data_IF_855225063856
#
_entry.id   IF_855225063856
#
_cell.length_a   1.000
_cell.length_b   1.000
_cell.length_c   1.000
_cell.angle_alpha   90.00
_cell.angle_beta   90.00
_cell.angle_gamma   90.00
#
_symmetry.space_group_name_H-M   'P 1'
#
loop_
_entity.id
_entity.type
_entity.pdbx_description
1 polymer ?
#
# COMPACT_ATOMS: atom_id res chain seq x y z
N UNK A 1 -8.86 11.76 -13.43
CA UNK A 1 -8.50 12.38 -11.52
C UNK A 1 -7.70 13.43 -12.27
N UNK A 2 -7.43 14.60 -11.43
CA UNK A 2 -6.50 15.11 -11.25
C UNK A 2 -5.61 16.18 -9.76
N UNK A 3 -4.61 16.04 -9.59
CA UNK A 3 -4.87 17.10 -8.12
C UNK A 3 -4.28 18.00 -8.84
N UNK A 4 -5.64 19.29 -7.97
CA UNK A 4 -4.95 20.72 -8.71
C UNK A 4 -4.29 21.47 -7.58
N UNK A 5 -4.24 21.62 -5.95
CA UNK A 5 -3.01 21.81 -5.35
C UNK A 5 -2.97 20.58 -4.15
N UNK A 6 -1.54 21.04 -3.74
CA UNK A 6 -0.58 20.41 -2.77
C UNK A 6 -0.41 21.47 -1.76
N UNK A 7 -0.34 21.42 -0.22
CA UNK A 7 0.06 22.10 0.67
C UNK A 7 0.87 20.88 1.68
N UNK A 8 2.59 21.61 1.99
CA UNK A 8 3.26 20.66 2.47
C UNK A 8 3.53 21.13 3.75
N UNK A 9 3.44 20.84 4.75
CA UNK A 9 4.24 21.66 6.12
C UNK A 9 5.13 20.19 7.10
N UNK A 10 6.20 20.99 7.50
CA UNK A 10 7.41 20.17 7.72
C UNK A 10 7.40 18.50 7.91
N UNK A 11 7.30 18.62 6.08
CA UNK A 11 7.38 17.03 5.59
C UNK A 11 8.33 16.29 5.23
N UNK A 12 9.03 15.81 5.35
CA UNK A 12 10.59 15.42 5.15
C UNK A 12 11.35 16.79 5.03
N UNK A 13 12.06 17.05 3.91
CA UNK A 13 12.72 18.35 3.60
C UNK A 13 12.01 19.88 3.33
N UNK A 14 10.80 19.56 3.41
CA UNK A 14 10.25 20.99 3.30
C UNK A 14 9.60 20.89 4.64
N UNK A 15 9.99 22.31 4.67
CA UNK A 15 9.19 23.39 5.97
C UNK A 15 7.90 23.61 5.65
N UNK A 16 8.05 24.54 4.39
CA UNK A 16 6.76 24.80 4.32
C UNK A 16 6.70 24.70 2.47
N UNK A 17 5.45 24.46 1.53
CA UNK A 17 5.38 24.64 0.50
C UNK A 17 4.29 24.00 -0.44
N UNK A 18 3.87 24.98 -0.99
CA UNK A 18 2.57 25.04 -2.14
C UNK A 18 3.05 24.84 -3.43
N UNK A 19 2.17 24.08 -4.28
CA UNK A 19 2.11 23.76 -5.34
C UNK A 19 0.82 23.30 -6.47
N UNK A 20 0.41 24.49 -7.12
CA UNK A 20 -1.12 24.11 -8.32
C UNK A 20 -0.01 23.51 -9.52
N UNK A 21 -1.50 22.59 -9.79
CA UNK A 21 -0.71 21.67 -11.12
C UNK A 21 -2.57 22.29 -11.92
N UNK A 22 -1.82 22.25 -13.29
CA UNK A 22 -3.01 22.21 -14.76
C UNK A 22 -3.11 20.67 -14.49
N UNK A 23 -4.28 20.17 -15.21
CA UNK A 23 -4.37 18.87 -15.86
C UNK A 23 -3.24 18.65 -16.92
N UNK A 24 -3.37 17.35 -16.95
CA UNK A 24 -1.59 17.02 -17.86
C UNK A 24 -0.76 16.56 -17.36
N UNK A 25 0.56 16.67 -18.44
CA UNK A 25 1.96 16.56 -17.98
C UNK A 25 2.42 17.69 -16.84
N UNK A 26 2.68 17.15 -16.11
CA UNK A 26 3.89 17.86 -15.06
C UNK A 26 4.54 17.66 -14.72
N UNK A 27 5.97 18.65 -15.31
CA UNK A 27 6.99 18.20 -15.15
C UNK A 27 8.16 19.07 -13.94
N UNK A 28 8.24 17.96 -12.86
CA UNK A 28 8.88 18.49 -12.10
C UNK A 28 10.72 18.32 -11.74
N UNK A 29 11.40 19.32 -12.06
CA UNK A 29 12.81 19.45 -12.39
C UNK A 29 13.81 19.93 -11.35
N UNK A 30 14.93 19.66 -10.88
CA UNK A 30 15.68 20.21 -10.13
C UNK A 30 17.11 19.17 -9.40
N UNK A 31 17.68 19.62 -9.15
CA UNK A 31 19.46 19.04 -8.73
C UNK A 31 18.63 17.15 -7.79
N UNK A 32 19.51 16.49 -8.17
CA UNK A 32 19.42 15.53 -7.01
C UNK A 32 19.58 15.89 -5.40
N UNK A 33 18.62 14.88 -4.80
CA UNK A 33 18.81 15.70 -3.29
C UNK A 33 17.57 16.89 -3.32
N UNK A 34 17.15 17.62 -3.87
CA UNK A 34 16.01 18.76 -3.65
C UNK A 34 15.00 18.53 -3.75
N UNK A 35 14.68 17.07 -3.33
CA UNK A 35 13.03 16.71 -2.62
C UNK A 35 12.07 16.03 -3.55
N UNK A 36 12.47 16.49 -4.78
CA UNK A 36 11.52 15.93 -5.66
C UNK A 36 10.81 15.32 -5.75
N UNK A 37 10.98 13.92 -5.34
CA UNK A 37 10.78 12.49 -4.93
C UNK A 37 9.68 12.57 -3.40
N UNK A 38 10.65 13.74 -2.42
CA UNK A 38 9.30 13.41 -1.36
C UNK A 38 8.19 14.18 -1.56
N UNK A 39 8.55 15.15 -2.64
CA UNK A 39 7.33 15.90 -3.10
C UNK A 39 6.33 14.57 -4.02
N UNK A 40 6.71 14.06 -4.34
CA UNK A 40 5.81 12.36 -4.98
C UNK A 40 5.42 11.87 -3.87
N UNK A 41 6.37 11.76 -2.74
CA UNK A 41 6.21 10.67 -1.56
C UNK A 41 4.68 11.71 -0.91
N UNK A 42 5.06 12.78 -0.79
CA UNK A 42 3.37 13.95 -0.17
C UNK A 42 2.46 13.50 -1.32
N UNK A 43 2.30 13.52 -2.55
CA UNK A 43 1.19 12.96 -3.65
C UNK A 43 0.21 11.68 -2.83
N UNK A 44 1.41 10.57 -3.13
CA UNK A 44 1.31 9.66 -2.92
C UNK A 44 0.19 9.20 -1.33
N UNK A 45 1.10 10.02 -0.31
CA UNK A 45 0.36 9.48 1.26
C UNK A 45 -0.70 10.48 1.20
N UNK A 46 -0.81 11.93 0.60
CA UNK A 46 -2.45 12.01 0.14
C UNK A 46 -3.35 11.01 -0.59
N UNK A 47 -3.07 10.01 -1.31
CA UNK A 47 -3.85 9.45 -1.93
C UNK A 47 -3.88 8.04 -1.08
N UNK A 48 -2.82 7.36 -0.73
CA UNK A 48 -2.88 5.85 0.41
C UNK A 48 -2.22 6.34 1.48
N UNK A 49 -2.33 7.02 2.18
CA UNK A 49 -2.11 7.52 3.43
C UNK A 49 -1.42 6.70 4.41
N UNK A 50 -0.33 6.47 3.65
CA UNK A 50 1.25 6.09 3.54
C UNK A 50 2.49 6.33 2.83
N UNK A 51 3.88 5.83 3.10
CA UNK A 51 4.73 6.50 2.51
C UNK A 51 4.95 4.96 1.18
N UNK A 52 5.22 5.30 0.11
CA UNK A 52 5.47 4.31 -0.82
C UNK A 52 7.03 3.68 -0.50
N UNK A 53 7.83 4.12 0.15
CA UNK A 53 9.10 4.03 1.13
C UNK A 53 8.67 2.46 2.38
N UNK A 54 7.84 2.14 2.56
CA UNK A 54 7.05 1.59 3.63
C UNK A 54 7.75 2.14 5.22
N UNK A 55 7.89 3.64 5.01
CA UNK A 55 8.58 4.17 6.19
C UNK A 55 7.37 4.49 7.46
N UNK A 56 7.84 4.69 8.51
CA UNK A 56 7.06 5.32 9.42
C UNK A 56 6.72 6.59 9.85
N UNK A 57 5.32 7.02 10.22
CA UNK A 57 4.87 8.39 10.09
C UNK A 57 5.65 9.03 10.33
N UNK A 58 6.70 9.06 11.92
CA UNK A 58 7.80 9.58 12.48
C UNK A 58 8.75 10.40 11.54
N UNK A 59 8.87 8.82 10.68
CA UNK A 59 10.24 9.26 9.71
C UNK A 59 10.13 10.31 8.40
N UNK A 60 8.79 10.77 8.38
CA UNK A 60 7.87 11.77 7.20
C UNK A 60 7.95 12.95 7.96
N UNK A 61 8.23 13.39 9.25
CA UNK A 61 8.20 14.46 9.62
C UNK A 61 9.77 15.05 9.54
N UNK A 62 9.53 16.24 9.12
CA UNK A 62 11.24 17.51 9.37
C UNK A 62 11.90 17.16 10.25
N UNK A 63 12.85 17.09 9.93
CA UNK A 63 13.80 17.30 11.80
C UNK A 63 13.43 18.30 12.03
N UNK A 64 13.52 18.03 13.66
CA UNK A 64 13.23 18.74 14.80
C UNK A 64 12.20 20.06 14.68
N UNK A 65 11.11 18.96 13.73
CA UNK A 65 9.80 19.92 13.80
C UNK A 65 8.95 18.21 14.83
N UNK A 66 7.70 19.26 15.48
CA UNK A 66 6.91 18.73 16.05
C UNK A 66 5.76 17.92 15.45
N UNK A 67 5.52 18.30 14.13
CA UNK A 67 4.52 17.04 13.08
C UNK A 67 4.35 17.29 11.94
N UNK A 68 4.02 16.66 11.00
CA UNK A 68 3.72 17.18 9.67
C UNK A 68 2.61 17.36 9.07
N UNK A 69 1.92 18.29 8.18
CA UNK A 69 0.40 18.36 7.91
C UNK A 69 1.05 18.32 6.03
N UNK A 70 0.01 17.60 5.31
CA UNK A 70 0.00 17.62 4.13
C UNK A 70 -1.80 17.83 3.90
N UNK A 71 -1.61 18.60 2.71
CA UNK A 71 -3.36 19.06 2.59
C UNK A 71 -3.15 19.10 0.69
N UNK A 72 -4.35 18.59 0.55
CA UNK A 72 -4.39 18.34 -1.36
C UNK A 72 -5.93 18.26 -1.27
N UNK A 73 -6.41 19.39 -2.72
CA UNK A 73 -7.29 19.44 -3.84
C UNK A 73 -7.40 18.24 -4.78
N UNK A 74 -7.89 17.44 -4.82
CA UNK A 74 -8.20 16.17 -5.67
C UNK A 74 -9.55 16.74 -6.27
N UNK A 75 -9.44 16.87 -7.79
CA UNK A 75 -10.78 16.33 -8.90
C UNK A 75 -10.95 15.03 -9.42
N UNK A 76 -11.31 14.30 -8.75
CA UNK A 76 -12.46 13.02 -9.38
C UNK A 76 -13.66 13.13 -9.28
N UNK A 77 -14.11 12.55 -10.28
CA UNK A 77 -15.62 12.02 -10.55
C UNK A 77 -16.60 13.53 -10.77
N UNK A 78 -15.95 14.51 -11.29
CA UNK A 78 -16.80 15.53 -11.60
C UNK A 78 -16.79 16.95 -10.58
N UNK A 79 -15.91 16.35 -8.98
CA UNK A 79 -16.54 16.83 -7.97
C UNK A 79 -14.86 17.03 -7.22
N UNK A 80 -14.71 18.24 -6.60
CA UNK A 80 -13.30 18.67 -5.80
C UNK A 80 -13.39 17.74 -4.09
N UNK A 81 -12.36 17.31 -4.03
CA UNK A 81 -12.04 16.30 -2.54
C UNK A 81 -10.76 17.07 -1.91
N UNK A 82 -10.91 17.88 -0.94
CA UNK A 82 -10.07 18.30 0.02
C UNK A 82 -9.80 17.24 0.63
N UNK A 83 -8.61 16.41 0.80
CA UNK A 83 -7.90 15.62 1.18
C UNK A 83 -6.68 16.34 2.46
N UNK A 84 -6.50 16.09 4.09
CA UNK A 84 -5.36 16.33 5.10
C UNK A 84 -5.48 15.49 5.39
N UNK A 85 -3.96 15.62 5.62
CA UNK A 85 -3.31 14.15 6.67
C UNK A 85 -2.12 15.11 7.11
N UNK A 86 -1.88 14.87 8.53
CA UNK A 86 -1.25 15.02 9.32
C UNK A 86 -0.52 13.92 10.20
N UNK A 87 0.69 14.19 11.09
CA UNK A 87 1.14 13.54 11.98
C UNK A 87 1.66 14.22 12.88
N UNK A 88 1.11 13.82 14.38
CA UNK A 88 2.17 14.54 15.69
C UNK A 88 3.18 13.39 16.76
N UNK A 89 4.39 13.86 16.64
CA UNK A 89 5.10 13.20 17.06
C UNK A 89 4.92 13.37 18.63
N UNK A 90 4.25 14.13 19.38
CA UNK A 90 4.46 14.17 21.03
C UNK A 90 2.62 13.27 20.80
N UNK A 91 1.94 13.23 20.60
CA UNK A 91 1.08 12.37 20.86
C UNK A 91 0.60 11.23 19.97
N UNK A 92 1.81 10.75 19.01
CA UNK A 92 2.25 9.72 18.18
C UNK A 92 0.74 9.34 17.59
N UNK A 93 0.21 10.05 16.84
CA UNK A 93 -1.13 10.37 16.26
C UNK A 93 -1.53 10.88 14.70
N UNK A 94 -1.88 9.97 13.99
CA UNK A 94 -2.26 10.23 12.71
C UNK A 94 -3.18 10.80 12.21
N UNK A 95 -3.46 11.62 11.72
CA UNK A 95 -5.03 12.15 11.57
C UNK A 95 -5.33 12.67 10.27
N UNK A 96 -6.43 12.23 9.74
CA UNK A 96 -7.21 12.33 8.13
C UNK A 96 -8.33 13.21 8.09
N UNK A 97 -8.13 14.13 7.06
CA UNK A 97 -9.56 14.66 6.78
C UNK A 97 -9.98 14.43 5.59
N UNK A 98 -11.21 14.29 5.14
CA UNK A 98 -11.78 14.55 3.67
C UNK A 98 -12.76 15.54 4.17
N UNK A 99 -12.78 16.56 2.83
CA UNK A 99 -13.71 17.63 3.17
C UNK A 99 -14.32 18.45 5.10
N UNK A 100 -12.80 18.50 5.41
CA UNK A 100 -12.98 18.43 6.92
C UNK A 100 -13.51 17.83 8.37
N UNK A 101 -13.99 16.52 7.62
CA UNK A 101 -14.74 15.80 8.68
C UNK A 101 -13.77 14.32 8.59
N UNK A 102 -13.03 14.32 10.09
CA UNK A 102 -12.31 13.16 10.57
C UNK A 102 -13.15 11.81 9.58
N UNK A 103 -11.31 11.29 9.24
CA UNK A 103 -11.54 9.91 8.84
C UNK A 103 -10.75 8.49 9.40
N UNK A 104 -11.29 7.28 9.58
CA UNK A 104 -10.47 6.52 9.77
C UNK A 104 -9.62 5.67 8.62
N UNK A 105 -9.93 5.68 7.81
CA UNK A 105 -9.31 5.09 6.44
C UNK A 105 -9.76 5.85 5.60
N UNK A 106 -8.96 5.84 4.16
CA UNK A 106 -9.07 6.62 2.91
C UNK A 106 -9.83 5.71 2.24
N UNK A 107 -11.04 5.80 1.76
CA UNK A 107 -12.00 5.71 1.08
C UNK A 107 -12.08 5.87 -0.36
N UNK A 108 -11.34 7.17 -0.31
CA UNK A 108 -11.07 7.68 -1.59
C UNK A 108 -9.78 7.16 -2.56
N UNK A 109 -9.20 6.15 -1.69
CA UNK A 109 -8.35 5.46 -2.69
C UNK A 109 -9.33 4.35 -3.31
N UNK A 110 -10.49 3.93 -2.87
CA UNK A 110 -11.05 3.12 -3.75
C UNK A 110 -11.63 3.52 -5.38
N UNK A 111 -11.85 5.29 -4.83
CA UNK A 111 -12.08 5.90 -6.39
C UNK A 111 -10.37 6.74 -6.73
N UNK A 112 -9.58 6.04 -6.21
CA UNK A 112 -8.29 7.14 -6.89
C UNK A 112 -7.39 6.26 -7.39
N UNK A 113 -7.73 6.49 -8.98
CA UNK A 113 -6.86 5.36 -9.36
C UNK A 113 -5.49 6.24 -9.84
N UNK A 114 -4.16 5.82 -8.92
CA UNK A 114 -3.07 6.14 -8.90
C UNK A 114 -2.09 5.44 -8.91
N UNK A 115 -1.58 5.08 -10.49
CA UNK A 115 -0.31 3.97 -10.37
C UNK A 115 0.97 5.15 -10.01
N UNK A 116 1.79 4.53 -9.27
CA UNK A 116 3.32 5.23 -9.39
C UNK A 116 4.28 4.33 -9.76
N UNK A 117 4.92 4.80 -11.04
CA UNK A 117 6.35 4.28 -11.13
C UNK A 117 7.23 4.45 -10.58
N UNK A 118 7.83 3.75 -9.52
CA UNK A 118 8.90 4.22 -8.90
C UNK A 118 10.01 3.24 -9.63
N UNK A 119 11.23 3.58 -9.23
CA UNK A 119 12.71 3.21 -9.16
C UNK A 119 12.65 1.76 -8.47
N UNK A 120 12.10 1.95 -7.47
CA UNK A 120 11.88 0.38 -6.61
C UNK A 120 11.02 -0.81 -7.23
N UNK A 121 10.43 -0.31 -8.02
CA UNK A 121 9.43 -1.78 -8.76
C UNK A 121 10.74 -2.64 -8.80
N UNK A 122 11.68 -2.48 -9.39
CA UNK A 122 12.92 -3.20 -10.13
C UNK A 122 12.93 -4.57 -9.05
N UNK A 123 12.70 -3.73 -7.86
CA UNK A 123 13.10 -4.96 -6.69
C UNK A 123 12.01 -6.03 -6.58
N UNK A 124 10.79 -5.94 -7.18
CA UNK A 124 9.55 -7.02 -7.74
C UNK A 124 10.01 -8.10 -8.12
N UNK A 125 11.17 -8.29 -9.21
CA UNK A 125 12.05 -9.14 -10.02
C UNK A 125 13.22 -9.15 -9.45
N UNK A 126 13.82 -8.64 -8.18
CA UNK A 126 15.14 -9.05 -7.97
C UNK A 126 15.26 -9.41 -6.55
N UNK A 127 14.18 -9.22 -5.64
CA UNK A 127 14.19 -9.77 -4.08
C UNK A 127 13.10 -10.68 -3.74
N UNK A 128 13.15 -11.53 -2.69
CA UNK A 128 12.73 -12.30 -1.94
C UNK A 128 11.15 -12.43 -2.73
N UNK A 129 10.35 -13.80 -1.82
CA UNK A 129 9.04 -13.81 -1.35
C UNK A 129 8.23 -12.61 -1.25
N UNK A 130 9.07 -12.02 0.04
CA UNK A 130 8.32 -11.04 0.80
C UNK A 130 7.77 -9.78 0.42
N UNK A 131 8.85 -9.27 -0.70
CA UNK A 131 8.65 -7.70 -1.25
C UNK A 131 7.07 -8.21 -2.74
N UNK A 132 7.19 -9.69 -3.40
CA UNK A 132 6.45 -9.52 -4.10
C UNK A 132 4.77 -9.75 -3.62
N UNK A 133 4.73 -10.46 -2.03
CA UNK A 133 3.97 -10.48 -1.38
C UNK A 133 3.00 -9.08 -0.65
N UNK A 134 4.42 -8.48 -0.74
CA UNK A 134 3.79 -6.76 0.38
C UNK A 134 3.29 -6.15 -1.13
N UNK A 135 3.90 -6.05 -1.94
CA UNK A 135 3.19 -5.28 -3.56
C UNK A 135 1.89 -6.07 -3.80
N UNK A 136 1.49 -7.46 -3.79
CA UNK A 136 0.26 -8.57 -4.21
C UNK A 136 -0.68 -7.74 -2.94
N UNK A 137 -0.38 -7.44 -1.60
CA UNK A 137 -0.97 -7.24 -0.46
C UNK A 137 -1.63 -5.75 -0.81
N UNK A 138 -0.62 -5.04 -1.13
CA UNK A 138 -0.78 -3.40 -0.95
C UNK A 138 -1.90 -2.69 -2.23
N UNK A 139 -1.23 -3.54 -3.63
CA UNK A 139 -2.65 -3.56 -4.64
C UNK A 139 -3.96 -4.11 -4.29
N UNK A 140 -3.87 -5.41 -3.64
CA UNK A 140 -5.31 -5.95 -3.51
C UNK A 140 -6.24 -5.16 -2.15
N UNK A 141 -5.51 -4.53 -1.49
CA UNK A 141 -6.13 -3.66 -0.34
C UNK A 141 -6.65 -2.70 -1.22
N UNK A 142 -6.19 -1.88 -2.09
CA UNK A 142 -6.44 -0.60 -2.10
C UNK A 142 -8.06 -1.09 -3.23
N UNK A 143 -8.32 -2.09 -4.07
CA UNK A 143 -9.13 -2.29 -5.00
C UNK A 143 -10.09 -3.26 -4.00
N UNK A 144 -10.05 -3.59 -2.99
CA UNK A 144 -10.80 -4.55 -2.28
C UNK A 144 -10.63 -4.33 -0.56
N UNK A 145 -11.55 -3.45 -0.28
CA UNK A 145 -12.19 -3.39 1.37
C UNK A 145 -12.25 -4.90 1.92
N UNK A 146 -12.47 -5.84 1.55
CA UNK A 146 -12.96 -6.95 2.47
C UNK A 146 -11.48 -7.58 1.93
N UNK A 147 -10.77 -7.90 0.85
CA UNK A 147 -9.86 -8.32 1.00
C UNK A 147 -8.83 -8.00 2.34
N UNK A 148 -8.16 -6.21 2.46
CA UNK A 148 -7.91 -5.69 3.53
C UNK A 148 -8.13 -6.25 4.78
N UNK A 149 -9.47 -6.42 5.25
CA UNK A 149 -9.76 -6.69 6.30
C UNK A 149 -9.60 -8.30 6.93
N UNK A 150 -9.91 -9.47 5.48
CA UNK A 150 -9.53 -10.62 5.67
C UNK A 150 -7.68 -10.88 5.69
N UNK A 151 -6.40 -9.67 5.09
CA UNK A 151 -5.18 -9.91 5.81
C UNK A 151 -4.97 -9.35 6.83
N UNK A 152 -5.97 -8.20 7.14
CA UNK A 152 -5.81 -7.66 8.48
C UNK A 152 -6.04 -8.85 9.66
N UNK A 153 -7.54 -9.51 9.34
CA UNK A 153 -7.82 -10.59 10.26
C UNK A 153 -6.37 -11.82 10.53
N UNK A 154 -5.91 -11.99 9.26
CA UNK A 154 -5.41 -13.27 9.06
C UNK A 154 -4.14 -12.88 9.95
N UNK A 155 -3.31 -12.00 9.36
CA UNK A 155 -1.91 -11.47 10.34
C UNK A 155 -2.43 -11.40 11.76
N UNK A 156 -3.39 -10.56 12.44
CA UNK A 156 -3.62 -11.06 14.06
C UNK A 156 -4.07 -12.31 14.73
N UNK A 157 -4.28 -13.55 13.87
CA UNK A 157 -4.39 -14.84 14.23
C UNK A 157 -2.87 -15.84 14.10
N UNK A 158 -2.14 -14.89 13.22
CA UNK A 158 -1.02 -15.45 12.90
C UNK A 158 0.10 -14.94 14.07
N UNK A 159 -0.06 -13.52 14.61
CA UNK A 159 0.72 -13.41 15.60
C UNK A 159 0.07 -13.66 16.54
N UNK A 160 -0.82 -13.61 17.21
CA UNK A 160 -1.07 -14.60 18.25
C UNK A 160 -1.49 -15.58 18.59
N UNK A 161 -1.02 -16.90 17.30
CA UNK A 161 -0.44 -18.13 17.61
C UNK A 161 0.75 -17.84 17.46
N UNK A 162 1.88 -17.07 17.20
CA UNK A 162 3.54 -17.05 16.95
C UNK A 162 3.48 -16.70 18.79
N UNK A 163 2.73 -15.99 19.18
CA UNK A 163 3.01 -15.76 20.68
C UNK A 163 2.79 -16.04 21.67
N UNK A 164 1.79 -17.52 21.53
CA UNK A 164 1.09 -18.61 22.38
C UNK A 164 2.17 -19.80 21.97
N UNK A 165 3.48 -19.81 20.94
CA UNK A 165 3.96 -20.73 20.90
C UNK A 165 5.34 -20.28 21.41
N UNK A 166 5.77 -18.97 21.55
CA UNK A 166 6.51 -18.76 22.09
C UNK A 166 6.73 -19.18 23.75
N UNK A 167 5.35 -19.08 24.32
CA UNK A 167 5.22 -19.63 26.15
C UNK A 167 5.79 -20.38 26.13
N UNK A 168 6.81 -20.84 26.45
CA UNK A 168 7.44 -22.31 26.59
C UNK A 168 6.43 -23.35 27.79
N UNK A 169 5.57 -23.45 27.46
CA UNK A 169 4.29 -24.27 27.81
C UNK A 169 4.52 -25.56 27.47
N UNK A 170 3.58 -26.85 27.88
CA UNK A 170 3.73 -28.44 27.32
C UNK A 170 2.62 -28.37 26.17
N UNK A 171 3.14 -29.25 25.79
CA UNK A 171 2.63 -29.31 24.15
C UNK A 171 1.30 -29.63 24.15
N UNK A 172 0.74 -30.10 24.63
CA UNK A 172 -0.95 -29.88 24.88
C UNK A 172 -1.88 -28.80 24.68
N UNK A 173 -1.14 -28.36 26.11
CA UNK A 173 -2.18 -26.98 26.36
C UNK A 173 -1.23 -26.24 25.27
N UNK A 174 -0.54 -25.76 24.79
CA UNK A 174 -0.34 -25.01 23.82
C UNK A 174 -0.93 -25.56 22.68
N UNK A 175 -1.59 -26.85 22.32
CA UNK A 175 -2.36 -27.14 20.69
C UNK A 175 -3.81 -26.84 21.25
N UNK A 176 -4.35 -26.56 22.59
CA UNK A 176 -5.81 -26.49 22.79
C UNK A 176 -5.70 -24.83 22.75
N UNK A 177 -4.68 -24.42 23.06
CA UNK A 177 -4.61 -22.73 23.22
C UNK A 177 -4.59 -22.05 21.36
N UNK A 178 -3.78 -23.13 20.48
CA UNK A 178 -3.62 -22.68 19.14
C UNK A 178 -4.78 -22.77 18.33
N UNK A 179 -5.71 -23.51 18.92
CA UNK A 179 -6.82 -24.58 17.96
C UNK A 179 -7.94 -23.22 17.55
N UNK A 180 -7.84 -22.73 17.93
CA UNK A 180 -8.88 -21.24 17.35
C UNK A 180 -8.06 -20.51 16.77
N UNK A 181 -6.96 -20.07 16.68
CA UNK A 181 -5.98 -18.90 16.12
C UNK A 181 -6.01 -20.26 14.29
N UNK A 182 -5.79 -21.45 14.43
CA UNK A 182 -5.64 -22.42 13.32
C UNK A 182 -7.25 -22.24 12.45
N UNK A 183 -8.26 -22.06 13.19
CA UNK A 183 -9.23 -22.41 12.58
C UNK A 183 -9.88 -20.96 11.46
N UNK A 184 -9.05 -19.39 12.61
CA UNK A 184 -9.41 -18.30 12.16
C UNK A 184 -8.32 -18.25 10.82
N UNK A 185 -7.12 -18.36 10.71
CA UNK A 185 -5.90 -18.91 10.34
C UNK A 185 -6.06 -19.44 8.15
N UNK A 186 -7.00 -20.75 8.36
CA UNK A 186 -7.39 -21.48 7.67
C UNK A 186 -8.67 -20.62 6.81
N UNK A 187 -9.54 -20.19 7.86
CA UNK A 187 -10.56 -19.06 7.34
C UNK A 187 -10.48 -18.10 6.41
N UNK A 188 -9.48 -17.25 6.82
CA UNK A 188 -9.03 -15.85 5.90
C UNK A 188 -8.03 -16.43 5.46
N UNK A 189 -6.99 -17.39 5.90
CA UNK A 189 -5.74 -17.93 4.49
C UNK A 189 -6.78 -18.18 3.02
N UNK A 190 -7.56 -19.33 3.02
CA UNK A 190 -8.32 -19.86 1.99
C UNK A 190 -8.73 -18.98 1.31
N UNK A 191 -9.70 -17.91 1.70
CA UNK A 191 -10.60 -16.53 0.60
C UNK A 191 -8.93 -15.54 0.26
N UNK A 192 -8.14 -15.57 0.76
CA UNK A 192 -6.55 -14.13 0.75
C UNK A 192 -6.11 -15.24 -0.61
N UNK A 193 -5.93 -16.66 -0.45
CA UNK A 193 -5.25 -17.03 -1.34
C UNK A 193 -6.42 -17.67 -2.51
N UNK A 194 -7.70 -17.65 -2.57
CA UNK A 194 -8.42 -17.67 -4.00
C UNK A 194 -8.51 -15.97 -4.46
N UNK A 195 -8.79 -14.98 -3.66
CA UNK A 195 -8.32 -13.77 -4.28
C UNK A 195 -7.00 -13.36 -4.98
N UNK A 196 -5.92 -13.90 -4.42
CA UNK A 196 -5.12 -13.63 -5.49
C UNK A 196 -4.53 -14.57 -6.41
N UNK A 197 -5.14 -15.79 -6.19
CA UNK A 197 -5.13 -16.81 -7.67
C UNK A 197 -5.66 -16.04 -8.55
N UNK A 198 -7.12 -15.70 -8.18
CA UNK A 198 -7.72 -14.91 -9.61
C UNK A 198 -6.95 -13.72 -10.32
N UNK A 199 -6.54 -12.66 -9.17
CA UNK A 199 -6.20 -11.37 -9.67
C UNK A 199 -4.64 -11.58 -10.39
N UNK A 200 -4.01 -12.67 -10.04
CA UNK A 200 -2.55 -13.31 -10.51
C UNK A 200 -2.77 -13.95 -12.14
N UNK A 201 -4.31 -14.59 -11.93
CA UNK A 201 -4.53 -15.39 -13.45
C UNK A 201 -4.60 -14.16 -14.59
N UNK A 202 -5.01 -12.90 -14.19
CA UNK A 202 -5.45 -11.81 -14.95
C UNK A 202 -4.36 -11.22 -15.35
N UNK A 203 -3.34 -10.74 -14.14
CA UNK A 203 -2.21 -10.11 -14.54
C UNK A 203 -1.16 -10.96 -15.33
N UNK A 204 -1.01 -12.27 -14.78
CA UNK A 204 -0.50 -12.90 -15.87
C UNK A 204 -0.44 -12.81 -17.24
N UNK A 205 -2.09 -12.62 -17.49
CA UNK A 205 -2.37 -12.29 -19.09
C UNK A 205 -1.90 -11.35 -19.81
N UNK A 206 -2.23 -9.75 -19.14
CA UNK A 206 -1.74 -8.34 -18.87
C UNK A 206 -0.63 -8.38 -19.21
N UNK A 207 0.37 -9.33 -18.23
CA UNK A 207 1.95 -8.98 -18.03
C UNK A 207 2.59 -9.53 -19.57
N UNK A 208 2.12 -10.68 -19.60
CA UNK A 208 2.23 -11.53 -21.18
C UNK A 208 1.98 -10.69 -22.15
N UNK A 209 0.81 -10.31 -22.61
CA UNK A 209 0.84 -9.14 -23.78
C UNK A 209 1.94 -7.58 -23.60
N UNK A 210 1.50 -7.44 -22.40
CA UNK A 210 2.54 -5.99 -22.36
C UNK A 210 3.99 -6.23 -22.59
N UNK A 211 4.37 -7.12 -21.96
CA UNK A 211 5.75 -7.55 -22.23
C UNK A 211 5.81 -7.89 -24.28
N UNK A 212 5.44 -8.78 -24.82
CA UNK A 212 5.78 -8.66 -26.17
C UNK A 212 4.90 -7.15 -27.03
N UNK A 213 4.37 -6.41 -26.10
CA UNK A 213 4.45 -5.10 -26.85
C UNK A 213 6.03 -4.37 -26.49
N UNK A 214 6.36 -4.32 -25.84
CA UNK A 214 7.52 -3.81 -25.57
C UNK A 214 8.91 -4.49 -26.08
N UNK A 215 9.10 -5.54 -26.18
CA UNK A 215 10.13 -6.46 -26.15
C UNK A 215 10.24 -7.35 -27.80
N UNK A 216 8.98 -6.66 -28.32
CA UNK A 216 8.61 -7.51 -29.59
C UNK A 216 9.01 -8.85 -30.03
N UNK A 217 9.44 -9.72 -29.02
CA UNK A 217 10.06 -11.00 -29.07
C UNK A 217 8.91 -11.86 -29.32
N UNK A 218 9.86 -13.28 -29.29
CA UNK A 218 9.25 -14.70 -28.62
C UNK A 218 8.96 -14.94 -27.78
N UNK A 219 9.56 -14.06 -26.51
CA UNK A 219 9.80 -14.50 -24.67
C UNK A 219 8.17 -14.56 -24.55
N UNK A 220 8.06 -15.76 -24.26
CA UNK A 220 6.35 -15.43 -23.06
C UNK A 220 7.12 -14.96 -21.73
N UNK A 221 6.56 -13.85 -20.99
CA UNK A 221 6.41 -13.72 -20.05
C UNK A 221 5.06 -14.29 -19.14
N UNK A 222 5.35 -15.22 -17.85
CA UNK A 222 4.13 -15.80 -17.67
C UNK A 222 4.68 -15.51 -15.89
N UNK A 223 3.01 -15.34 -14.79
CA UNK A 223 3.36 -15.56 -13.59
C UNK A 223 2.47 -16.13 -12.97
N UNK A 224 3.78 -17.28 -12.27
CA UNK A 224 3.12 -18.44 -11.52
C UNK A 224 2.52 -18.43 -10.23
N UNK A 225 1.78 -18.78 -9.90
CA UNK A 225 1.45 -18.30 -7.94
C UNK A 225 1.74 -19.95 -7.37
N UNK A 226 2.59 -19.44 -6.81
CA UNK A 226 3.08 -21.18 -5.71
C UNK A 226 2.62 -20.52 -4.27
N UNK A 227 1.36 -21.15 -4.11
CA UNK A 227 0.66 -21.56 -2.79
C UNK A 227 0.95 -22.85 -2.08
N UNK A 228 0.65 -22.79 -1.07
CA UNK A 228 0.44 -23.98 0.42
C UNK A 228 -0.38 -25.33 0.06
N UNK A 229 -1.19 -25.04 -1.36
CA UNK A 229 -1.87 -25.99 -2.00
C UNK A 229 -1.03 -26.82 -3.41
N UNK A 230 -0.20 -25.99 -3.72
CA UNK A 230 0.41 -26.68 -5.12
C UNK A 230 0.22 -25.35 -6.02
N UNK A 231 1.10 -25.75 -7.23
CA UNK A 231 1.00 -24.30 -8.37
C UNK A 231 -0.41 -24.40 -9.07
N UNK A 232 -0.52 -23.32 -9.45
CA UNK A 232 -2.09 -23.28 -9.96
C UNK A 232 -3.69 -23.89 -9.28
N UNK A 233 -3.45 -24.28 -8.29
CA UNK A 233 -4.42 -25.01 -7.71
C UNK A 233 -6.01 -24.60 -7.15
N UNK A 234 -5.56 -23.18 -7.68
CA UNK A 234 -7.00 -22.34 -7.20
C UNK A 234 -6.98 -21.57 -8.57
N UNK A 235 -6.36 -21.95 -9.88
CA UNK A 235 -7.36 -21.09 -11.16
C UNK A 235 -8.80 -21.83 -11.55
N UNK A 236 -9.59 -20.78 -11.35
CA UNK A 236 -11.32 -21.50 -11.69
C UNK A 236 -11.33 -21.11 -13.04
#
# INVERSE_FOLDING_TARGET
>A
MYIKEIALKNFRNYEEEKAIFLPGTCIIQGANGQGKSNLLEAIYNLCFAHSFRNLKERDLVCWNKPFYYLQGTIYLQERFFKVELGYDLLKKRKVMKINGKPVRQFRLAEHCPVVFFLPEDLELVRRGPEERRRFLDRELSQDSSLYADFLSRYNRAVYQKNRVLKEKKLYRETQDLIRPWNKQIVYFGSRIIQMRAHVLSIWSKLASYNYNVLFQNDQKMKIVYNNIIGENAVTA
#
